data_IF_894985574192
#
_entry.id   IF_894985574192
#
_cell.length_a   1.000
_cell.length_b   1.000
_cell.length_c   1.000
_cell.angle_alpha   90.00
_cell.angle_beta   90.00
_cell.angle_gamma   90.00
#
_symmetry.space_group_name_H-M   'P 1'
#
loop_
_entity.id
_entity.type
_entity.pdbx_description
1 polymer ?
#
# COMPACT_ATOMS: atom_id res chain seq x y z
N UNK A 1 -13.99 17.44 0.32
CA UNK A 1 -12.64 17.83 0.27
C UNK A 1 -12.01 17.63 -0.81
N UNK A 2 -11.52 18.62 -1.73
CA UNK A 2 -10.98 18.95 -3.09
C UNK A 2 -9.28 18.67 -3.04
N UNK A 3 -8.96 17.47 -3.33
CA UNK A 3 -7.46 17.11 -3.33
C UNK A 3 -6.75 18.10 -4.74
N UNK A 4 -6.29 19.14 -4.67
CA UNK A 4 -5.62 20.19 -6.25
C UNK A 4 -4.37 19.64 -5.84
N UNK A 5 -3.39 19.76 -7.11
CA UNK A 5 -2.11 19.53 -7.30
C UNK A 5 -1.75 19.93 -8.54
N UNK A 6 -0.50 21.19 -8.47
CA UNK A 6 -0.46 22.00 -9.91
C UNK A 6 1.52 21.32 -9.97
N UNK A 7 1.22 20.67 -11.30
CA UNK A 7 2.60 20.53 -12.07
C UNK A 7 2.81 21.69 -13.43
N UNK A 8 4.03 22.30 -12.64
CA UNK A 8 4.84 23.56 -13.33
C UNK A 8 6.07 23.01 -13.70
N UNK A 9 6.00 22.90 -15.36
CA UNK A 9 7.31 22.30 -16.39
C UNK A 9 8.36 23.92 -16.98
N UNK A 10 9.64 24.44 -16.43
CA UNK A 10 9.51 25.18 -17.46
C UNK A 10 9.62 25.68 -18.61
N UNK A 11 8.95 26.52 -18.63
CA UNK A 11 8.86 27.07 -20.31
C UNK A 11 7.10 26.48 -20.63
N UNK A 12 6.63 26.17 -19.34
CA UNK A 12 5.37 25.34 -19.98
C UNK A 12 4.24 26.18 -18.75
N UNK A 13 2.55 26.25 -19.61
CA UNK A 13 1.87 26.34 -18.98
C UNK A 13 1.39 25.26 -17.46
N UNK A 14 1.27 26.08 -16.50
CA UNK A 14 1.34 25.41 -15.42
C UNK A 14 -0.18 24.13 -15.54
N UNK A 15 -0.18 22.85 -15.40
CA UNK A 15 -1.37 21.97 -15.24
C UNK A 15 -1.85 22.09 -14.09
N UNK A 16 -3.37 22.31 -13.51
CA UNK A 16 -4.11 21.82 -12.40
C UNK A 16 -4.78 20.81 -12.54
N UNK A 17 -4.71 19.77 -11.66
CA UNK A 17 -4.96 18.59 -11.28
C UNK A 17 -5.87 18.62 -10.10
N UNK A 18 -7.36 18.55 -10.00
CA UNK A 18 -7.93 18.10 -9.43
C UNK A 18 -8.57 17.48 -8.82
N UNK A 19 -8.48 16.29 -8.06
CA UNK A 19 -9.05 15.24 -7.89
C UNK A 19 -10.03 14.91 -6.74
N UNK A 20 -11.39 15.02 -6.50
CA UNK A 20 -12.10 14.50 -5.08
C UNK A 20 -11.81 13.16 -4.93
N UNK A 21 -10.91 13.31 -3.55
CA UNK A 21 -10.40 12.10 -2.83
C UNK A 21 -11.89 11.54 -2.36
N UNK A 22 -12.47 10.54 -2.21
CA UNK A 22 -14.17 9.93 -1.50
C UNK A 22 -13.39 9.52 -0.66
N UNK A 23 -13.37 10.08 0.78
CA UNK A 23 -13.65 9.57 2.07
C UNK A 23 -11.58 9.78 2.44
N UNK A 24 -11.26 9.44 3.43
CA UNK A 24 -10.38 9.58 4.52
C UNK A 24 -9.46 8.16 5.12
N UNK A 25 -8.28 8.20 5.14
CA UNK A 25 -7.60 6.92 5.62
C UNK A 25 -7.66 5.86 4.51
N UNK A 26 -8.29 4.37 4.98
CA UNK A 26 -8.23 3.21 4.07
C UNK A 26 -9.13 3.65 3.85
N UNK A 27 -10.10 3.92 3.24
CA UNK A 27 -11.26 3.92 2.53
C UNK A 27 -11.39 2.47 1.15
N UNK A 28 -10.13 3.43 0.47
CA UNK A 28 -10.34 2.17 -0.39
C UNK A 28 -9.77 0.63 -0.78
N UNK A 29 -8.95 0.63 0.37
CA UNK A 29 -8.87 -0.92 0.89
C UNK A 29 -9.69 -1.51 1.68
N UNK A 30 -10.62 -0.95 2.25
CA UNK A 30 -12.46 -0.83 2.95
C UNK A 30 -12.80 -1.53 1.90
N UNK A 31 -13.15 -0.65 0.76
CA UNK A 31 -14.07 -1.16 -0.18
C UNK A 31 -12.99 -2.79 -1.13
N UNK A 32 -12.03 -2.71 -1.40
CA UNK A 32 -11.64 -4.15 -1.97
C UNK A 32 -11.65 -4.79 -1.00
N UNK A 33 -11.70 -5.11 0.54
CA UNK A 33 -11.90 -5.76 1.32
C UNK A 33 -13.46 -6.50 1.05
N UNK A 34 -14.23 -5.42 1.33
CA UNK A 34 -15.27 -5.83 0.61
C UNK A 34 -16.06 -6.26 0.02
N UNK A 35 -15.47 -5.70 -1.31
CA UNK A 35 -15.59 -6.46 -2.98
C UNK A 35 -15.33 -7.93 -3.14
N UNK A 36 -13.98 -7.99 -2.36
CA UNK A 36 -13.35 -9.61 -2.33
C UNK A 36 -14.79 -10.65 -1.53
N UNK A 37 -15.15 -10.33 -0.66
CA UNK A 37 -15.76 -10.85 0.68
C UNK A 37 -17.11 -11.14 0.25
N UNK A 38 -17.91 -10.02 -0.83
CA UNK A 38 -18.92 -10.20 -1.51
C UNK A 38 -19.07 -11.43 -2.65
N UNK A 39 -18.02 -11.14 -3.41
CA UNK A 39 -17.60 -12.04 -4.49
C UNK A 39 -17.32 -13.44 -3.56
N UNK A 40 -16.97 -13.71 -2.50
CA UNK A 40 -16.78 -15.34 -2.09
C UNK A 40 -15.23 -15.08 -2.00
N UNK A 41 -14.39 -14.27 -2.26
CA UNK A 41 -12.39 -14.82 -2.11
C UNK A 41 -12.23 -14.34 -0.81
N UNK A 42 -10.97 -15.34 -0.83
CA UNK A 42 -10.49 -15.41 0.53
C UNK A 42 -9.38 -14.64 -0.01
N UNK A 43 -9.00 -14.08 -1.09
CA UNK A 43 -7.65 -13.00 -0.89
C UNK A 43 -7.65 -11.53 -1.81
N UNK A 44 -7.18 -10.82 -1.99
CA UNK A 44 -7.42 -9.58 -3.10
C UNK A 44 -6.55 -10.05 -4.13
N UNK A 45 -7.04 -10.42 -5.73
CA UNK A 45 -6.69 -10.07 -6.79
C UNK A 45 -5.36 -8.99 -7.18
N UNK A 46 -5.56 -8.01 -6.67
CA UNK A 46 -5.10 -6.78 -6.76
C UNK A 46 -3.31 -6.85 -5.64
N UNK A 47 -3.79 -7.36 -4.56
CA UNK A 47 -2.85 -7.67 -3.20
C UNK A 47 -2.90 -9.13 -3.34
N UNK A 48 -2.35 -9.85 -3.63
CA UNK A 48 -2.17 -11.42 -3.78
C UNK A 48 -1.53 -11.73 -2.01
N UNK A 49 -1.55 -12.40 -1.14
CA UNK A 49 -0.91 -12.82 -0.03
C UNK A 49 0.48 -13.39 -0.61
N UNK A 50 1.09 -14.05 -1.73
CA UNK A 50 1.89 -14.17 -2.01
C UNK A 50 3.18 -12.56 -2.23
N UNK A 51 2.32 -11.69 -3.13
CA UNK A 51 3.51 -10.56 -3.01
C UNK A 51 2.84 -10.32 -1.16
N UNK A 52 2.45 -10.03 -0.64
CA UNK A 52 2.56 -9.91 1.26
C UNK A 52 3.36 -10.59 1.44
N UNK A 53 4.05 -11.38 1.26
CA UNK A 53 5.17 -12.41 1.54
C UNK A 53 5.99 -12.26 0.77
N UNK A 54 6.63 -11.70 -0.21
CA UNK A 54 7.73 -10.95 -0.48
C UNK A 54 8.46 -9.86 -0.11
N UNK A 55 7.29 -8.99 -0.02
CA UNK A 55 7.21 -7.86 0.80
C UNK A 55 8.30 -7.96 1.64
N UNK A 56 7.45 -9.07 2.59
CA UNK A 56 7.67 -9.51 4.22
C UNK A 56 9.55 -9.80 4.38
N UNK A 57 9.64 -10.67 3.13
CA UNK A 57 11.02 -11.34 3.41
C UNK A 57 11.87 -10.30 2.79
N UNK A 58 11.89 -9.32 1.65
CA UNK A 58 12.30 -7.87 1.56
C UNK A 58 12.65 -7.21 2.67
N UNK A 59 11.54 -6.64 3.40
CA UNK A 59 11.70 -6.21 4.83
C UNK A 59 12.73 -6.48 5.61
N UNK A 60 12.62 -8.05 5.56
CA UNK A 60 13.47 -9.14 6.74
C UNK A 60 14.88 -9.01 6.27
N UNK A 61 15.26 -9.06 4.62
CA UNK A 61 16.46 -8.86 4.32
C UNK A 61 17.28 -7.42 4.41
N UNK A 62 16.43 -6.24 4.23
CA UNK A 62 16.81 -4.99 4.79
C UNK A 62 17.26 -5.07 6.06
N UNK A 63 16.51 -5.59 6.57
CA UNK A 63 16.75 -5.51 8.70
C UNK A 63 18.04 -6.58 8.90
N UNK A 64 18.47 -7.56 8.32
CA UNK A 64 19.38 -8.39 8.61
C UNK A 64 20.40 -8.27 9.25
N UNK A 65 21.13 -7.00 8.51
CA UNK A 65 22.41 -6.53 9.11
C UNK A 65 22.09 -5.91 10.41
N UNK A 66 21.03 -4.82 11.02
CA UNK A 66 20.53 -4.52 12.44
C UNK A 66 21.07 -5.09 13.28
N UNK A 67 20.91 -4.06 14.26
CA UNK A 67 21.31 -5.44 15.93
C UNK A 67 19.82 -5.46 16.72
N UNK A 68 18.44 -5.43 15.52
CA UNK A 68 17.18 -5.14 16.08
C UNK A 68 16.41 -6.78 15.55
N UNK A 69 16.52 -7.14 16.96
CA UNK A 69 15.57 -8.83 16.86
C UNK A 69 14.20 -8.63 17.46
N UNK A 70 13.60 -9.57 16.71
CA UNK A 70 12.27 -9.62 17.55
C UNK A 70 11.80 -10.95 17.81
N UNK A 71 11.50 -11.26 19.71
CA UNK A 71 11.12 -12.88 20.32
C UNK A 71 10.43 -13.18 18.90
N UNK A 72 10.22 -13.12 18.28
CA UNK A 72 9.28 -14.09 17.06
C UNK A 72 10.62 -14.97 15.61
N UNK A 73 11.67 -13.78 16.15
CA UNK A 73 12.55 -13.80 15.04
C UNK A 73 13.36 -15.46 15.44
N UNK A 74 13.22 -16.18 17.08
CA UNK A 74 13.88 -16.62 17.51
C UNK A 74 13.27 -18.31 17.05
N UNK A 75 11.63 -18.45 17.18
CA UNK A 75 11.07 -19.71 16.52
C UNK A 75 11.46 -20.33 15.24
N UNK A 76 12.20 -19.78 14.50
CA UNK A 76 12.93 -20.11 13.51
C UNK A 76 14.47 -20.48 13.16
N UNK A 77 14.78 -20.38 14.51
CA UNK A 77 16.28 -20.52 14.31
C UNK A 77 16.65 -21.83 14.76
#
# INVERSE_FOLDING_TARGET
MTTRATLQVEDKEAVVVSIPLEGRGLLYEAREVMRCLREGLTESPRMPLDESLEIMRTMDQIRAPWPLKYKNDEELS
#
